data_IF_756549709860
#
_entry.id   IF_756549709860
#
_cell.length_a   1.000
_cell.length_b   1.000
_cell.length_c   1.000
_cell.angle_alpha   90.00
_cell.angle_beta   90.00
_cell.angle_gamma   90.00
#
_symmetry.space_group_name_H-M   'P 1'
#
loop_
_entity.id
_entity.type
_entity.pdbx_description
1 polymer ?
#
# COMPACT_ATOMS: atom_id res chain seq x y z
N UNK A 1 -10.94 30.99 -28.34
CA UNK A 1 -9.77 30.29 -29.02
C UNK A 1 -9.03 28.86 -28.61
N UNK A 2 -9.28 28.07 -29.03
CA UNK A 2 -8.49 26.32 -28.65
C UNK A 2 -7.27 27.23 -29.25
N UNK A 3 -6.35 26.78 -28.87
CA UNK A 3 -5.22 26.71 -29.68
C UNK A 3 -4.81 25.33 -30.30
N UNK A 4 -4.71 25.56 -31.57
CA UNK A 4 -4.32 24.17 -32.06
C UNK A 4 -3.03 23.82 -31.43
N UNK A 5 -2.83 22.17 -32.10
CA UNK A 5 -1.35 21.45 -32.56
C UNK A 5 -1.18 22.17 -33.35
N UNK A 6 0.24 22.60 -33.39
CA UNK A 6 1.04 22.60 -34.98
C UNK A 6 0.01 23.38 -35.82
N UNK A 7 0.87 24.34 -36.95
CA UNK A 7 0.63 24.76 -37.67
C UNK A 7 1.45 26.16 -37.03
N UNK A 8 1.33 27.36 -37.64
CA UNK A 8 1.51 29.06 -37.63
C UNK A 8 1.45 29.64 -36.35
N UNK A 9 0.48 29.27 -35.83
CA UNK A 9 -0.01 29.88 -34.65
C UNK A 9 -0.40 28.58 -33.39
N UNK A 10 0.06 27.20 -33.65
CA UNK A 10 -0.59 25.77 -32.68
C UNK A 10 0.93 26.04 -31.95
N UNK A 11 0.77 24.88 -30.88
CA UNK A 11 1.75 24.68 -29.69
C UNK A 11 3.06 23.59 -30.64
N UNK A 12 4.06 24.12 -30.79
CA UNK A 12 5.21 23.48 -30.93
C UNK A 12 4.96 21.67 -30.31
N UNK A 13 5.90 20.45 -30.84
CA UNK A 13 5.89 19.72 -30.31
C UNK A 13 6.82 19.88 -29.11
N UNK A 14 7.41 20.89 -28.45
CA UNK A 14 8.38 20.75 -27.71
C UNK A 14 7.25 21.60 -26.62
N UNK A 15 6.57 22.42 -26.50
CA UNK A 15 5.28 23.08 -26.04
C UNK A 15 4.42 22.03 -25.20
N UNK A 16 4.32 21.09 -26.50
CA UNK A 16 3.47 20.05 -26.21
C UNK A 16 3.45 19.25 -24.98
N UNK A 17 4.69 18.91 -24.88
CA UNK A 17 5.62 17.73 -23.59
C UNK A 17 5.42 18.78 -22.19
N UNK A 18 5.75 20.08 -22.46
CA UNK A 18 6.13 21.44 -21.09
C UNK A 18 4.43 20.86 -20.38
N UNK A 19 3.49 21.73 -21.82
CA UNK A 19 1.91 21.34 -21.33
C UNK A 19 1.74 19.83 -20.51
N UNK A 20 1.86 19.04 -21.04
CA UNK A 20 1.87 17.06 -20.94
C UNK A 20 2.66 17.15 -19.46
N UNK A 21 3.75 17.32 -19.33
CA UNK A 21 4.44 17.13 -18.25
C UNK A 21 3.44 18.04 -16.85
N UNK A 22 3.11 19.22 -17.29
CA UNK A 22 2.04 20.14 -15.91
C UNK A 22 0.98 19.35 -15.81
N UNK A 23 0.25 18.83 -17.09
CA UNK A 23 -0.74 18.03 -16.29
C UNK A 23 -0.58 16.63 -15.73
N UNK A 24 0.10 15.89 -16.00
CA UNK A 24 0.60 14.66 -15.02
C UNK A 24 1.13 15.08 -13.72
N UNK A 25 1.82 16.08 -13.47
CA UNK A 25 2.45 16.62 -12.27
C UNK A 25 1.09 16.94 -11.18
N UNK A 26 0.22 17.95 -12.49
CA UNK A 26 -1.29 18.15 -11.88
C UNK A 26 -1.98 16.91 -11.19
N UNK A 27 -1.60 15.76 -11.66
CA UNK A 27 -2.41 14.34 -11.31
C UNK A 27 -2.04 13.84 -9.94
N UNK A 28 -1.20 14.44 -9.44
CA UNK A 28 -0.25 14.18 -7.88
C UNK A 28 -0.62 15.03 -6.95
N UNK A 29 -1.62 16.51 -7.25
CA UNK A 29 -2.34 17.35 -6.67
C UNK A 29 -3.02 16.80 -5.40
N UNK A 30 -2.71 16.10 -4.08
CA UNK A 30 -3.18 15.57 -2.73
C UNK A 30 -3.15 16.81 -1.73
N UNK A 31 -3.28 18.25 -1.94
CA UNK A 31 -3.47 19.11 -1.15
C UNK A 31 -5.05 19.13 -0.57
N UNK A 32 -4.97 19.34 0.74
CA UNK A 32 -6.02 19.36 1.72
C UNK A 32 -6.11 20.61 2.54
N UNK A 33 -7.38 21.43 2.56
CA UNK A 33 -8.20 22.28 3.32
C UNK A 33 -9.33 21.80 3.77
N UNK A 34 -9.91 22.90 4.71
CA UNK A 34 -10.87 22.73 5.53
C UNK A 34 -11.93 22.45 5.08
N UNK A 35 -12.28 22.10 3.53
CA UNK A 35 -13.03 21.26 2.84
C UNK A 35 -13.12 20.00 2.26
N UNK A 36 -11.82 19.11 2.69
CA UNK A 36 -11.01 18.02 2.39
C UNK A 36 -10.24 18.35 1.37
N UNK A 37 -10.62 17.41 0.37
CA UNK A 37 -9.24 17.16 -0.79
C UNK A 37 -9.79 18.08 -1.87
N UNK A 38 -9.35 19.33 -1.94
CA UNK A 38 -9.31 20.02 -2.71
C UNK A 38 -8.49 19.76 -3.99
N UNK A 39 -7.18 19.22 -4.34
CA UNK A 39 -6.44 18.77 -5.07
C UNK A 39 -7.11 18.01 -5.63
N UNK A 40 -8.32 17.49 -5.52
CA UNK A 40 -9.18 16.67 -6.47
C UNK A 40 -9.40 17.38 -7.75
N UNK A 41 -10.04 18.92 -7.27
CA UNK A 41 -9.89 19.56 -8.31
C UNK A 41 -9.26 20.33 -9.78
N UNK A 42 -7.95 20.18 -9.02
CA UNK A 42 -6.46 19.50 -9.81
C UNK A 42 -6.13 18.83 -10.56
N UNK A 43 -6.42 16.99 -10.18
CA UNK A 43 -6.33 16.20 -10.62
C UNK A 43 -7.52 16.43 -12.16
N UNK A 44 -8.87 15.91 -11.61
CA UNK A 44 -10.07 16.19 -12.33
C UNK A 44 -9.27 17.11 -13.56
N UNK A 45 -9.42 18.17 -13.49
CA UNK A 45 -9.05 19.07 -14.98
C UNK A 45 -7.77 18.86 -15.96
N UNK A 46 -6.42 18.21 -14.80
CA UNK A 46 -5.38 17.24 -15.32
C UNK A 46 -5.61 16.24 -16.02
N UNK A 47 -6.49 15.52 -16.13
CA UNK A 47 -7.34 14.03 -16.30
C UNK A 47 -8.22 14.82 -17.86
N UNK A 48 -9.00 15.52 -17.38
CA UNK A 48 -9.41 16.08 -19.08
C UNK A 48 -8.82 16.83 -20.23
N UNK A 49 -7.36 17.39 -19.20
CA UNK A 49 -6.48 18.34 -19.85
C UNK A 49 -5.54 17.52 -20.89
N UNK A 50 -4.73 16.38 -20.10
CA UNK A 50 -4.26 15.12 -20.91
C UNK A 50 -4.81 14.21 -21.52
N UNK A 51 -6.37 13.92 -21.22
CA UNK A 51 -7.08 13.56 -22.43
C UNK A 51 -7.72 14.03 -24.02
N UNK A 52 -7.57 15.20 -23.91
CA UNK A 52 -7.38 16.17 -24.71
C UNK A 52 -6.99 16.53 -25.46
N UNK A 53 -5.53 16.61 -25.19
CA UNK A 53 -4.29 16.84 -25.72
C UNK A 53 -3.68 15.48 -26.31
N UNK A 54 -3.78 14.19 -26.06
CA UNK A 54 -3.75 12.81 -26.82
C UNK A 54 -4.38 13.40 -27.67
N UNK A 55 -5.78 12.94 -27.45
CA UNK A 55 -6.75 12.95 -28.43
C UNK A 55 -6.74 13.98 -29.79
N UNK A 56 -6.29 15.29 -29.14
CA UNK A 56 -5.69 16.28 -30.45
C UNK A 56 -4.10 15.90 -30.70
N UNK A 57 -3.33 15.66 -30.35
CA UNK A 57 -1.71 15.16 -31.20
C UNK A 57 -2.16 13.66 -32.08
N UNK A 58 -2.41 12.89 -31.45
CA UNK A 58 -2.88 11.85 -32.48
C UNK A 58 -3.39 12.13 -33.65
N UNK A 59 -4.40 13.70 -33.75
CA UNK A 59 -4.91 13.66 -35.03
C UNK A 59 -3.74 14.81 -36.13
N UNK A 60 -2.44 15.22 -35.43
CA UNK A 60 -1.79 16.11 -36.10
C UNK A 60 -0.70 15.62 -36.92
N UNK A 61 -0.17 15.67 -38.14
CA UNK A 61 0.70 15.29 -38.92
C UNK A 61 1.98 16.01 -38.62
N UNK A 62 2.99 15.60 -37.32
CA UNK A 62 3.84 15.91 -36.76
C UNK A 62 4.88 14.47 -36.70
N UNK A 63 5.79 14.35 -37.14
CA UNK A 63 6.97 13.47 -36.91
C UNK A 63 7.65 13.00 -35.32
N UNK A 64 8.12 14.33 -34.94
CA UNK A 64 8.48 14.30 -33.84
C UNK A 64 7.32 14.40 -32.40
N UNK A 65 6.06 14.67 -32.68
CA UNK A 65 5.29 14.60 -31.45
C UNK A 65 5.27 13.38 -31.74
N UNK A 66 4.82 12.31 -32.81
CA UNK A 66 4.82 10.68 -32.73
C UNK A 66 5.26 10.02 -32.14
N UNK A 67 7.20 10.88 -32.49
CA UNK A 67 7.66 9.93 -31.98
C UNK A 67 7.55 9.53 -30.36
N UNK A 68 7.16 10.92 -29.78
CA UNK A 68 7.66 10.50 -28.45
C UNK A 68 6.34 10.58 -27.77
N UNK A 69 4.57 10.53 -28.45
CA UNK A 69 3.61 10.47 -27.82
C UNK A 69 3.41 8.48 -27.03
N UNK A 70 3.72 7.80 -27.48
CA UNK A 70 3.55 6.40 -26.75
C UNK A 70 3.48 6.22 -25.37
N UNK A 71 5.49 7.13 -25.00
CA UNK A 71 5.25 7.11 -23.27
C UNK A 71 4.75 8.15 -22.99
N UNK A 72 4.02 8.93 -23.33
CA UNK A 72 3.25 10.49 -22.65
C UNK A 72 1.70 9.42 -22.31
N UNK A 73 1.27 8.90 -23.32
CA UNK A 73 -0.24 8.36 -23.23
C UNK A 73 -0.08 7.17 -22.16
N UNK A 74 1.49 6.17 -22.31
CA UNK A 74 1.45 5.11 -21.35
C UNK A 74 0.98 5.99 -20.12
N UNK A 75 1.76 6.98 -19.41
CA UNK A 75 2.04 7.80 -18.20
C UNK A 75 0.70 8.19 -17.60
N UNK A 76 -0.19 8.76 -18.66
CA UNK A 76 -1.38 9.03 -18.33
C UNK A 76 -2.67 7.82 -18.50
N UNK A 77 -2.52 6.47 -18.69
CA UNK A 77 -3.13 5.74 -18.59
C UNK A 77 -2.83 5.12 -17.48
N UNK A 78 -1.64 5.21 -17.06
CA UNK A 78 -1.14 4.86 -15.53
C UNK A 78 -1.79 5.72 -14.55
N UNK A 79 -1.48 7.42 -14.76
CA UNK A 79 -2.18 8.33 -13.77
C UNK A 79 -3.83 8.18 -13.64
N UNK A 80 -4.61 8.03 -14.71
CA UNK A 80 -5.81 7.73 -14.44
C UNK A 80 -6.08 5.88 -14.56
N UNK A 81 -5.56 5.43 -14.18
CA UNK A 81 -5.50 3.94 -13.61
C UNK A 81 -5.22 4.50 -11.81
N UNK A 82 -4.21 4.71 -11.58
CA UNK A 82 -4.07 5.18 -10.02
C UNK A 82 -5.59 6.13 -9.34
N UNK A 83 -5.82 7.16 -10.28
CA UNK A 83 -6.82 7.85 -10.04
C UNK A 83 -8.50 7.21 -10.03
N UNK A 84 -8.67 5.81 -10.63
CA UNK A 84 -9.75 5.32 -10.87
C UNK A 84 -9.81 3.80 -9.71
N UNK A 85 -8.27 3.86 -8.82
CA UNK A 85 -8.19 2.64 -7.74
C UNK A 85 -8.51 3.61 -6.49
N UNK A 86 -8.66 4.85 -6.81
CA UNK A 86 -8.59 6.02 -5.52
C UNK A 86 -9.55 5.89 -4.95
N UNK A 87 -9.95 7.05 -3.45
CA UNK A 87 -11.44 6.80 -2.96
C UNK A 87 -12.40 7.85 -3.35
N UNK A 88 -12.28 8.34 -3.86
CA UNK A 88 -13.08 9.18 -4.47
C UNK A 88 -13.70 9.19 -5.54
N UNK A 89 -15.07 9.28 -5.51
CA UNK A 89 -16.28 8.45 -6.41
C UNK A 89 -16.29 9.59 -7.72
N UNK A 90 -15.88 10.88 -7.34
CA UNK A 90 -15.91 11.87 -8.48
C UNK A 90 -14.69 11.53 -9.48
N UNK A 91 -13.78 11.33 -8.23
CA UNK A 91 -12.06 10.72 -9.16
C UNK A 91 -12.09 9.87 -10.01
N UNK A 92 -12.75 8.87 -9.60
CA UNK A 92 -12.85 7.40 -10.29
C UNK A 92 -13.66 7.85 -11.60
N UNK A 93 -15.11 8.13 -11.45
CA UNK A 93 -16.11 8.43 -12.43
C UNK A 93 -15.40 9.13 -13.42
N UNK A 94 -14.98 10.03 -13.11
CA UNK A 94 -13.96 10.74 -14.38
C UNK A 94 -12.67 9.99 -14.87
N UNK A 95 -12.15 9.11 -14.04
CA UNK A 95 -10.72 8.95 -14.53
C UNK A 95 -11.42 7.47 -15.41
N UNK A 96 -12.38 6.56 -15.07
CA UNK A 96 -12.99 5.86 -15.70
C UNK A 96 -13.09 6.19 -17.52
N UNK A 97 -14.30 7.11 -17.02
CA UNK A 97 -14.58 8.10 -18.59
C UNK A 97 -13.47 8.31 -19.65
N UNK A 98 -12.37 9.04 -18.95
CA UNK A 98 -11.09 9.27 -20.04
C UNK A 98 -10.52 8.13 -20.62
N UNK A 99 -10.39 6.76 -19.91
CA UNK A 99 -10.08 5.95 -19.92
C UNK A 99 -10.65 5.44 -20.93
N UNK A 100 -12.30 5.16 -21.27
CA UNK A 100 -12.61 4.48 -21.98
C UNK A 100 -12.74 5.62 -23.39
N UNK A 101 -12.80 7.10 -23.10
CA UNK A 101 -12.12 8.14 -24.40
C UNK A 101 -11.08 7.54 -25.16
N UNK A 102 -9.96 7.03 -24.15
CA UNK A 102 -8.77 7.06 -25.14
C UNK A 102 -8.32 5.28 -25.61
N UNK A 103 -9.07 4.26 -24.61
CA UNK A 103 -9.08 3.08 -24.86
C UNK A 103 -10.36 2.54 -26.00
N UNK A 104 -11.19 3.14 -26.42
CA UNK A 104 -12.87 2.39 -26.85
C UNK A 104 -12.48 1.12 -27.70
N UNK A 105 -12.99 0.12 -28.17
CA UNK A 105 -14.94 0.44 -27.94
C UNK A 105 -15.42 -0.29 -27.39
N UNK A 106 -16.15 -0.75 -26.19
CA UNK A 106 -16.46 -1.82 -25.90
C UNK A 106 -17.93 -2.51 -25.60
N UNK A 107 -18.25 -2.15 -27.32
CA UNK A 107 -19.75 -2.74 -27.53
C UNK A 107 -20.31 -1.89 -28.93
N UNK A 108 -20.10 -0.52 -29.19
CA UNK A 108 -20.95 -0.29 -29.98
C UNK A 108 -20.70 -0.18 -31.57
N UNK A 109 -19.64 -0.94 -32.11
CA UNK A 109 -19.18 -1.21 -33.08
C UNK A 109 -18.55 -0.05 -33.83
N UNK A 110 -18.04 0.92 -32.83
CA UNK A 110 -17.42 1.96 -33.52
C UNK A 110 -15.87 1.91 -33.56
N UNK A 111 -14.94 2.30 -34.67
CA UNK A 111 -13.36 1.94 -34.67
C UNK A 111 -12.97 2.32 -33.56
N UNK A 112 -11.75 1.52 -32.96
CA UNK A 112 -10.75 2.27 -31.53
C UNK A 112 -10.44 3.53 -31.87
N UNK A 113 -10.20 4.46 -31.11
CA UNK A 113 -9.49 6.18 -30.87
C UNK A 113 -8.06 5.31 -31.49
N UNK A 114 -7.95 6.49 -32.60
CA UNK A 114 -5.94 6.40 -32.69
C UNK A 114 -5.03 6.27 -31.24
N UNK A 115 -5.20 6.58 -30.23
CA UNK A 115 -4.46 6.45 -28.92
C UNK A 115 -4.32 5.59 -29.00
N UNK A 116 -5.25 4.16 -29.46
CA UNK A 116 -5.59 2.79 -28.61
C UNK A 116 -4.29 2.47 -28.83
N UNK A 117 -3.83 2.56 -30.28
CA UNK A 117 -2.27 1.99 -30.75
C UNK A 117 -1.44 2.55 -29.96
N UNK A 118 -1.46 3.56 -29.17
CA UNK A 118 0.06 3.76 -27.98
C UNK A 118 -0.30 3.48 -26.68
N UNK A 119 -1.00 2.49 -26.74
CA UNK A 119 -1.38 2.06 -25.10
C UNK A 119 -0.88 0.47 -24.73
N UNK A 120 0.12 0.29 -24.06
CA UNK A 120 0.16 -0.78 -23.86
C UNK A 120 -0.62 -1.37 -23.12
N UNK A 121 -0.35 -2.95 -23.99
CA UNK A 121 -0.89 -3.85 -23.57
C UNK A 121 -2.90 -3.87 -23.71
N UNK A 122 -3.22 -2.76 -24.95
CA UNK A 122 -4.42 -2.34 -24.92
C UNK A 122 -5.80 -3.25 -24.78
N UNK A 123 -5.33 -3.91 -25.56
CA UNK A 123 -6.51 -4.95 -25.79
C UNK A 123 -6.71 -5.70 -24.58
N UNK A 124 -5.80 -6.24 -24.12
CA UNK A 124 -6.19 -7.01 -22.11
C UNK A 124 -6.60 -5.65 -20.99
N UNK A 125 -6.30 -4.72 -21.38
CA UNK A 125 -6.74 -3.62 -20.76
C UNK A 125 -8.04 -3.42 -20.75
N UNK A 126 -8.93 -2.82 -22.36
CA UNK A 126 -10.46 -3.33 -22.53
C UNK A 126 -10.84 -4.54 -22.38
N UNK A 127 -10.72 -5.33 -22.28
CA UNK A 127 -10.80 -6.94 -21.52
C UNK A 127 -11.43 -6.81 -20.75
N UNK A 128 -10.43 -6.02 -19.72
CA UNK A 128 -10.96 -6.35 -18.15
C UNK A 128 -12.08 -4.35 -18.26
N UNK A 129 -11.36 -3.48 -18.59
CA UNK A 129 -12.48 -2.48 -18.58
C UNK A 129 -13.66 -2.84 -19.37
N UNK A 130 -13.86 -2.89 -20.23
CA UNK A 130 -15.16 -2.52 -21.11
C UNK A 130 -15.40 -4.13 -21.05
N UNK A 131 -15.11 -5.76 -20.85
CA UNK A 131 -15.94 -6.13 -20.91
C UNK A 131 -17.35 -6.09 -19.94
N UNK A 132 -18.60 -6.77 -20.81
CA UNK A 132 -19.59 -6.74 -20.76
C UNK A 132 -20.43 -7.10 -19.30
N UNK A 133 -21.18 -6.96 -18.61
CA UNK A 133 -21.58 -7.48 -17.11
C UNK A 133 -21.32 -9.27 -17.40
N UNK A 134 -20.99 -10.14 -16.13
CA UNK A 134 -21.21 -11.29 -16.20
C UNK A 134 -22.93 -12.02 -16.37
N UNK A 135 -23.72 -10.91 -15.78
CA UNK A 135 -25.12 -11.70 -16.30
C UNK A 135 -25.54 -11.67 -17.28
N UNK A 136 -25.07 -11.71 -18.44
CA UNK A 136 -25.77 -11.95 -19.88
C UNK A 136 -26.03 -11.01 -20.16
N UNK A 137 -26.20 -9.91 -19.72
CA UNK A 137 -26.93 -8.54 -20.81
C UNK A 137 -25.84 -8.25 -21.71
N UNK A 138 -26.73 -7.85 -23.02
CA UNK A 138 -26.25 -7.00 -24.14
C UNK A 138 -25.22 -6.26 -23.68
N UNK A 139 -24.22 -6.54 -24.58
CA UNK A 139 -23.16 -5.27 -24.24
C UNK A 139 -23.59 -3.49 -24.13
N UNK A 140 -24.42 -3.43 -24.94
CA UNK A 140 -25.13 -1.83 -25.39
C UNK A 140 -25.53 -1.09 -24.43
N UNK A 141 -25.82 -2.37 -23.25
CA UNK A 141 -27.16 -1.61 -22.71
C UNK A 141 -26.19 -1.44 -20.99
N UNK A 142 -24.94 -1.74 -20.97
CA UNK A 142 -24.25 -1.62 -19.44
C UNK A 142 -23.13 -0.35 -19.43
N UNK A 143 -23.93 0.15 -19.33
CA UNK A 143 -23.60 1.64 -18.34
C UNK A 143 -23.01 1.53 -17.23
N UNK A 144 -21.32 1.24 -17.25
CA UNK A 144 -20.46 1.07 -15.92
C UNK A 144 -20.31 2.53 -15.50
N UNK A 145 -20.79 2.65 -14.14
CA UNK A 145 -20.75 3.84 -13.23
C UNK A 145 -19.44 3.37 -12.03
N UNK A 146 -18.36 3.93 -12.83
CA UNK A 146 -17.27 4.22 -12.27
C UNK A 146 -16.96 4.95 -11.23
N UNK A 147 -18.13 5.93 -10.37
CA UNK A 147 -18.50 5.99 -9.56
C UNK A 147 -18.44 4.65 -7.93
N UNK A 148 -19.29 3.99 -8.50
CA UNK A 148 -19.68 2.95 -7.74
C UNK A 148 -18.30 2.05 -7.46
N UNK A 149 -17.84 1.82 -6.43
CA UNK A 149 -16.87 1.05 -5.72
C UNK A 149 -16.48 -0.41 -5.90
N UNK A 150 -17.91 -0.65 -5.43
CA UNK A 150 -17.79 -2.35 -5.91
C UNK A 150 -18.14 -2.78 -7.35
N UNK A 151 -18.24 -1.90 -8.08
CA UNK A 151 -17.78 -2.50 -9.42
C UNK A 151 -16.78 -2.30 -10.27
N UNK A 152 -16.10 -0.82 -9.60
CA UNK A 152 -14.96 -0.35 -9.90
C UNK A 152 -13.64 -1.48 -9.98
N UNK A 153 -13.40 -1.25 -7.87
CA UNK A 153 -12.65 -1.97 -7.83
C UNK A 153 -12.04 -3.96 -8.28
N UNK A 154 -12.75 -4.45 -8.31
CA UNK A 154 -13.26 -5.85 -8.97
C UNK A 154 -12.29 -5.47 -10.44
N UNK A 155 -12.53 -4.64 -11.06
CA UNK A 155 -11.75 -4.31 -12.46
C UNK A 155 -10.02 -4.05 -11.97
N UNK A 156 -10.20 -3.52 -11.15
CA UNK A 156 -9.20 -2.69 -10.47
C UNK A 156 -8.04 -4.07 -10.00
N UNK A 157 -7.97 -4.83 -9.68
CA UNK A 157 -7.37 -5.95 -9.08
C UNK A 157 -7.13 -6.67 -10.27
N UNK A 158 -7.94 -6.99 -11.27
CA UNK A 158 -7.22 -7.82 -12.29
C UNK A 158 -6.46 -6.68 -13.24
N UNK A 159 -6.66 -5.46 -13.40
CA UNK A 159 -5.23 -4.40 -14.14
C UNK A 159 -4.23 -4.90 -13.18
N UNK A 160 -4.02 -4.97 -12.24
CA UNK A 160 -2.65 -5.48 -11.06
C UNK A 160 -2.25 -6.54 -12.04
N UNK A 161 -2.68 -7.34 -12.95
CA UNK A 161 -1.81 -8.34 -13.45
C UNK A 161 -0.90 -8.22 -14.65
N UNK A 162 -1.00 -6.98 -14.92
CA UNK A 162 -0.99 -6.08 -16.04
C UNK A 162 0.42 -5.59 -15.50
N UNK A 163 1.61 -5.81 -15.68
CA UNK A 163 2.94 -5.52 -15.17
C UNK A 163 2.80 -3.90 -15.09
N UNK A 164 2.84 -3.30 -16.52
CA UNK A 164 2.97 -2.01 -16.65
C UNK A 164 2.13 -0.95 -15.65
N UNK A 165 0.63 -1.49 -15.07
CA UNK A 165 0.04 -1.17 -14.33
C UNK A 165 0.18 -1.17 -12.91
N UNK A 166 0.68 -2.56 -12.69
CA UNK A 166 0.62 -2.61 -11.06
C UNK A 166 0.64 -2.09 -10.25
N UNK A 167 2.01 -0.88 -10.14
CA UNK A 167 2.67 -0.13 -9.18
C UNK A 167 1.75 0.80 -8.79
N UNK A 168 0.82 1.54 -10.11
CA UNK A 168 -0.28 2.54 -10.14
C UNK A 168 -1.54 2.51 -9.38
N UNK A 169 -1.56 0.89 -9.60
CA UNK A 169 -2.93 0.80 -9.09
C UNK A 169 -2.84 0.30 -7.65
N UNK A 170 -2.00 -0.63 -7.53
CA UNK A 170 -1.35 -0.70 -6.15
C UNK A 170 -1.60 0.65 -5.27
N UNK A 171 -0.76 1.77 -5.76
CA UNK A 171 -0.70 3.01 -5.24
C UNK A 171 -2.14 3.55 -5.12
N UNK A 172 -2.40 2.99 -6.03
CA UNK A 172 -4.45 3.83 -5.43
C UNK A 172 -5.08 3.01 -4.72
N UNK A 173 -4.96 1.86 -5.14
CA UNK A 173 -5.93 1.03 -3.93
C UNK A 173 -5.64 1.29 -2.32
N UNK A 174 -4.26 1.03 -2.14
CA UNK A 174 -4.03 1.48 -0.51
C UNK A 174 -4.84 2.33 -0.30
N UNK A 175 -4.60 3.80 -0.63
CA UNK A 175 -5.36 4.64 -0.63
C UNK A 175 -7.10 4.61 -0.56
N UNK A 176 -7.56 3.82 -1.14
CA UNK A 176 -9.11 2.92 -0.80
C UNK A 176 -9.21 2.07 0.39
N UNK A 177 -8.35 0.93 0.18
CA UNK A 177 -8.46 0.04 1.55
C UNK A 177 -8.00 0.15 2.76
N UNK A 178 -6.60 1.00 3.19
CA UNK A 178 -6.21 1.84 4.30
C UNK A 178 -7.27 3.59 4.40
N UNK A 179 -8.17 3.75 3.58
CA UNK A 179 -8.96 4.68 3.90
C UNK A 179 -10.02 4.74 5.47
N UNK A 180 -11.02 5.44 5.21
CA UNK A 180 -11.99 5.96 6.24
C UNK A 180 -13.21 6.02 5.78
N UNK A 181 -13.61 5.50 4.56
CA UNK A 181 -14.87 5.26 4.50
C UNK A 181 -15.79 3.92 4.12
N UNK A 182 -16.51 3.51 5.01
CA UNK A 182 -16.84 2.09 5.47
C UNK A 182 -16.91 1.80 4.01
N UNK A 183 -18.04 2.04 3.04
CA UNK A 183 -18.16 1.64 1.83
C UNK A 183 -17.17 1.59 1.11
N UNK A 184 -16.03 2.39 0.56
CA UNK A 184 -15.21 2.11 -0.14
C UNK A 184 -13.81 1.05 0.23
N UNK A 185 -14.32 1.54 1.49
CA UNK A 185 -13.41 0.14 2.42
C UNK A 185 -13.03 -1.29 1.86
N UNK A 186 -14.72 -1.46 2.78
CA UNK A 186 -15.49 -2.65 2.33
C UNK A 186 -15.15 -3.33 0.74
N UNK A 187 -15.55 -2.59 -0.19
CA UNK A 187 -15.61 -2.85 -1.35
C UNK A 187 -14.28 -3.34 -2.37
N UNK A 188 -12.79 -2.31 -1.72
CA UNK A 188 -11.51 -1.93 -1.64
C UNK A 188 -10.99 -4.00 -1.60
N UNK A 189 -11.34 -3.70 -0.21
CA UNK A 189 -10.55 -4.68 0.67
C UNK A 189 -11.55 -5.93 0.44
N UNK A 190 -12.49 -6.35 -0.04
CA UNK A 190 -13.29 -7.01 -0.40
C UNK A 190 -12.32 -7.54 -1.89
N UNK A 191 -12.34 -6.43 -2.86
CA UNK A 191 -11.62 -7.44 -4.04
C UNK A 191 -10.03 -7.59 -3.94
N UNK A 192 -9.43 -6.74 -2.81
CA UNK A 192 -7.81 -7.19 -3.15
C UNK A 192 -7.82 -8.20 -2.22
N UNK A 193 -8.37 -8.65 -0.87
CA UNK A 193 -8.39 -10.24 -0.75
C UNK A 193 -8.92 -10.71 -1.65
N UNK A 194 -9.56 -10.97 -2.47
CA UNK A 194 -10.03 -12.30 -2.94
C UNK A 194 -9.20 -12.28 -4.54
N UNK A 195 -8.89 -11.09 -4.80
CA UNK A 195 -7.40 -11.52 -5.46
C UNK A 195 -5.82 -12.05 -5.22
N UNK A 196 -6.03 -11.74 -3.79
CA UNK A 196 -4.50 -12.05 -3.12
C UNK A 196 -4.95 -13.90 -2.63
N UNK A 197 -6.26 -14.41 -2.43
CA UNK A 197 -6.37 -15.51 -1.51
C UNK A 197 -6.33 -16.05 -3.21
N UNK A 198 -6.57 -15.78 -4.29
CA UNK A 198 -6.34 -16.71 -5.74
C UNK A 198 -5.31 -16.73 -6.15
N UNK A 199 -4.19 -15.63 -6.14
CA UNK A 199 -3.11 -15.25 -6.11
C UNK A 199 -2.44 -16.51 -5.38
N UNK A 200 -2.64 -16.71 -3.94
CA UNK A 200 -1.91 -17.23 -2.97
C UNK A 200 -2.04 -18.45 -3.45
N UNK A 201 -2.99 -19.44 -4.18
CA UNK A 201 -3.30 -20.61 -4.58
C UNK A 201 -2.48 -20.92 -5.95
N UNK A 202 -2.32 -20.05 -6.83
CA UNK A 202 -2.06 -20.70 -7.87
C UNK A 202 -0.39 -20.77 -8.06
N UNK A 203 -0.26 -21.40 -9.17
CA UNK A 203 1.21 -22.00 -9.74
C UNK A 203 2.23 -20.89 -10.04
N UNK A 204 1.70 -19.84 -10.05
CA UNK A 204 2.88 -18.53 -10.10
C UNK A 204 2.07 -17.34 -8.78
N UNK A 205 1.59 -18.18 -7.64
CA UNK A 205 0.87 -17.36 -6.48
C UNK A 205 2.06 -16.93 -5.97
N UNK A 206 3.32 -17.57 -5.54
CA UNK A 206 4.51 -16.41 -4.74
C UNK A 206 4.73 -15.12 -5.68
N UNK A 207 4.80 -15.69 -6.84
CA UNK A 207 5.60 -13.91 -7.53
C UNK A 207 4.70 -13.39 -7.11
N UNK A 208 3.61 -13.49 -7.75
CA UNK A 208 2.41 -12.00 -7.84
C UNK A 208 1.94 -11.65 -5.87
N UNK A 209 2.81 -12.45 -5.33
CA UNK A 209 2.10 -11.52 -3.84
C UNK A 209 3.78 -11.11 -3.82
N UNK A 210 4.71 -11.45 -3.99
CA UNK A 210 5.95 -11.30 -3.58
C UNK A 210 6.03 -9.47 -4.47
N UNK A 211 5.58 -10.13 -5.46
CA UNK A 211 5.61 -8.15 -6.42
C UNK A 211 4.66 -7.09 -5.77
N UNK A 212 3.71 -7.68 -5.20
CA UNK A 212 3.00 -6.64 -4.18
C UNK A 212 3.89 -6.35 -3.04
N UNK A 213 4.68 -7.15 -1.97
CA UNK A 213 5.13 -6.60 -1.21
C UNK A 213 6.72 -5.45 -1.67
N UNK A 214 6.79 -6.20 -3.15
CA UNK A 214 7.89 -5.07 -3.84
C UNK A 214 7.35 -3.64 -3.80
N UNK A 215 6.32 -3.56 -4.25
CA UNK A 215 5.39 -2.36 -4.39
C UNK A 215 5.23 -1.56 -2.98
N UNK A 216 4.80 -2.56 -2.51
CA UNK A 216 4.44 -1.86 -0.46
C UNK A 216 6.21 -0.95 -0.19
N UNK A 217 7.50 -2.05 -0.72
CA UNK A 217 8.44 -1.27 -0.24
C UNK A 217 9.15 -0.18 -1.14
N UNK A 218 8.59 -0.17 -2.33
CA UNK A 218 8.73 1.21 -3.01
C UNK A 218 7.81 2.36 -2.69
N UNK A 219 6.28 1.91 -2.26
CA UNK A 219 5.47 2.81 -1.21
C UNK A 219 5.80 3.50 -0.11
N UNK A 220 6.65 2.76 0.93
CA UNK A 220 7.37 2.77 2.11
C UNK A 220 8.29 3.90 1.84
N UNK A 221 9.53 3.48 0.39
CA UNK A 221 10.33 4.50 0.68
C UNK A 221 10.11 5.67 -0.34
N UNK A 222 9.61 6.04 -1.11
CA UNK A 222 8.89 7.14 -2.18
C UNK A 222 7.52 8.11 -1.11
N UNK A 223 7.12 7.75 -0.37
CA UNK A 223 6.17 8.27 0.70
C UNK A 223 6.58 8.68 2.14
N UNK A 224 7.97 8.61 2.53
CA UNK A 224 8.58 8.42 3.99
C UNK A 224 7.58 9.77 4.33
N UNK A 225 7.60 10.01 5.44
CA UNK A 225 6.83 10.67 6.62
C UNK A 225 5.39 11.00 5.80
N UNK A 226 5.23 10.91 5.28
CA UNK A 226 3.69 11.03 4.40
C UNK A 226 2.90 10.43 4.57
N UNK A 227 2.42 10.75 6.04
CA UNK A 227 1.48 9.82 6.73
C UNK A 227 -0.10 9.86 5.97
N UNK A 228 -0.49 10.40 5.14
CA UNK A 228 -1.55 10.30 4.12
C UNK A 228 -1.38 9.25 3.37
N UNK A 229 0.01 8.85 3.50
CA UNK A 229 0.23 7.07 2.10
C UNK A 229 0.60 6.29 3.58
N UNK A 230 1.14 6.49 4.37
CA UNK A 230 1.99 5.47 4.89
C UNK A 230 1.02 4.98 5.80
N UNK A 231 -0.33 5.59 6.55
CA UNK A 231 -1.49 5.08 7.48
C UNK A 231 -2.07 4.26 6.79
N UNK A 232 -2.59 4.25 5.62
CA UNK A 232 -3.27 3.52 4.66
C UNK A 232 -2.45 2.20 4.31
N UNK A 233 -1.18 2.37 4.23
CA UNK A 233 -0.42 0.98 3.83
C UNK A 233 0.21 0.33 4.67
N UNK A 234 0.16 1.04 6.17
CA UNK A 234 0.04 -0.15 7.67
C UNK A 234 -1.29 -1.21 7.15
N UNK A 235 -2.25 0.09 7.29
CA UNK A 235 -3.90 -0.72 7.05
C UNK A 235 -3.77 -1.49 6.45
N UNK A 236 -3.26 -1.61 5.08
CA UNK A 236 -3.40 -2.55 4.22
C UNK A 236 -2.64 -3.96 4.46
N UNK A 237 -1.66 -3.46 4.59
CA UNK A 237 -0.69 -4.66 4.97
C UNK A 237 -0.94 -5.43 6.14
N UNK A 238 -1.53 -4.90 7.27
CA UNK A 238 -2.39 -5.42 8.68
C UNK A 238 -3.60 -6.39 7.90
N UNK A 239 -4.33 -5.56 7.15
CA UNK A 239 -5.56 -6.50 6.36
C UNK A 239 -5.15 -7.93 5.93
N UNK A 240 -4.16 -7.84 4.60
CA UNK A 240 -3.20 -8.70 4.42
C UNK A 240 -2.73 -9.89 4.89
N UNK A 241 -2.18 -9.58 6.31
CA UNK A 241 -1.52 -10.36 7.45
C UNK A 241 -2.62 -11.28 8.09
N UNK A 242 -3.11 -10.21 8.40
CA UNK A 242 -4.55 -11.14 9.48
C UNK A 242 -5.37 -12.19 8.50
N UNK A 243 -5.46 -11.54 7.45
CA UNK A 243 -6.71 -12.79 6.49
C UNK A 243 -5.51 -13.74 6.29
N UNK A 244 -4.21 -13.52 6.87
CA UNK A 244 -3.58 -15.12 6.15
C UNK A 244 -3.25 -15.06 5.06
N UNK A 245 -3.21 -13.91 4.11
CA UNK A 245 -2.50 -14.17 2.76
C UNK A 245 -1.13 -14.96 2.64
N UNK A 246 -0.36 -14.57 3.84
CA UNK A 246 1.15 -15.09 3.69
C UNK A 246 1.50 -15.85 4.48
N UNK A 247 0.20 -16.92 5.41
CA UNK A 247 0.16 -17.41 5.81
C UNK A 247 1.28 -18.71 5.66
N UNK A 248 1.50 -19.15 3.91
CA UNK A 248 1.92 -20.23 3.33
C UNK A 248 3.41 -19.88 3.30
N UNK A 249 3.88 -18.75 4.17
CA UNK A 249 5.37 -18.49 3.70
C UNK A 249 5.75 -18.58 5.61
N UNK A 250 4.80 -18.34 6.36
CA UNK A 250 5.43 -18.92 7.71
C UNK A 250 6.22 -20.27 7.98
N UNK A 251 6.44 -21.25 7.27
CA UNK A 251 6.81 -22.17 7.12
C UNK A 251 8.30 -22.78 6.26
N UNK A 252 8.46 -21.55 5.44
CA UNK A 252 9.54 -21.28 4.61
C UNK A 252 10.94 -21.10 4.88
N UNK A 253 11.71 -21.81 4.30
CA UNK A 253 13.23 -21.04 5.21
C UNK A 253 13.79 -21.17 4.02
N UNK A 254 14.21 -20.19 3.92
CA UNK A 254 14.58 -19.00 4.52
C UNK A 254 13.15 -18.30 4.18
N UNK A 255 12.29 -17.13 4.64
CA UNK A 255 11.09 -16.89 4.46
C UNK A 255 11.77 -15.65 3.28
N UNK A 256 10.75 -15.68 1.82
CA UNK A 256 11.09 -14.48 0.97
C UNK A 256 11.29 -13.39 1.48
N UNK A 257 12.43 -12.52 0.83
CA UNK A 257 13.10 -11.67 0.90
C UNK A 257 12.12 -10.32 1.90
N UNK A 258 11.18 -10.29 0.58
CA UNK A 258 10.11 -8.71 1.01
C UNK A 258 9.80 -9.36 2.16
N UNK A 259 9.04 -10.54 2.70
CA UNK A 259 8.51 -10.73 4.11
C UNK A 259 9.80 -10.27 5.15
N UNK A 260 10.83 -10.25 4.48
CA UNK A 260 11.86 -10.64 5.89
C UNK A 260 11.71 -8.84 6.25
N UNK A 261 11.68 -8.04 4.76
CA UNK A 261 12.45 -6.57 5.28
C UNK A 261 10.67 -5.87 6.36
N UNK A 262 9.64 -6.53 5.86
CA UNK A 262 8.62 -5.54 6.15
C UNK A 262 8.89 -5.32 7.99
N UNK A 263 9.28 -5.74 8.78
CA UNK A 263 9.65 -5.35 10.39
C UNK A 263 10.22 -3.92 10.08
N UNK A 264 11.52 -3.86 9.25
CA UNK A 264 12.10 -2.88 8.73
C UNK A 264 11.54 -1.89 8.63
N UNK A 265 10.86 -1.86 7.70
CA UNK A 265 9.60 -1.00 6.89
C UNK A 265 8.97 0.04 7.57
N UNK A 266 8.24 -1.24 9.21
CA UNK A 266 7.29 -0.46 9.57
C UNK A 266 8.04 0.17 10.90
N UNK A 267 9.20 -0.12 10.95
CA UNK A 267 10.39 0.28 12.39
C UNK A 267 10.62 1.91 11.73
N UNK A 268 10.76 1.89 10.87
CA UNK A 268 11.43 3.13 10.08
C UNK A 268 9.78 4.32 10.10
N UNK A 269 9.07 3.75 9.61
CA UNK A 269 8.16 4.76 10.06
C UNK A 269 7.42 5.09 11.31
N UNK A 270 7.43 4.41 12.16
CA UNK A 270 7.06 4.60 13.62
C UNK A 270 8.47 5.35 14.36
N UNK A 271 9.13 5.30 13.64
CA UNK A 271 10.41 5.94 14.49
C UNK A 271 10.57 7.31 15.00
N UNK A 272 9.99 7.83 16.65
CA UNK A 272 9.65 9.49 16.49
C UNK A 272 8.68 9.67 15.85
N UNK A 273 7.83 8.71 15.62
CA UNK A 273 6.56 9.65 15.03
C UNK A 273 5.42 9.78 16.17
N UNK A 274 5.01 11.09 16.10
CA UNK A 274 3.60 11.45 16.94
C UNK A 274 2.48 11.11 16.68
N UNK A 275 2.10 10.54 15.56
CA UNK A 275 0.77 10.17 14.79
C UNK A 275 0.51 8.88 15.27
N UNK A 276 -0.44 8.52 16.43
CA UNK A 276 -1.13 8.21 17.36
C UNK A 276 -1.64 6.49 16.41
N UNK A 277 -2.98 6.87 15.57
CA UNK A 277 -2.82 6.19 14.42
C UNK A 277 -2.44 5.43 13.88
N UNK A 278 -0.88 6.41 13.33
CA UNK A 278 0.06 5.67 12.42
C UNK A 278 0.76 4.44 13.93
N UNK A 279 0.90 5.10 14.90
CA UNK A 279 1.81 4.06 15.80
C UNK A 279 0.86 2.88 15.88
N UNK A 280 -0.47 2.75 16.49
CA UNK A 280 -1.38 1.75 16.17
C UNK A 280 -1.38 0.79 14.93
N UNK A 281 -1.42 1.18 13.94
CA UNK A 281 -1.05 0.42 12.80
C UNK A 281 -0.07 -0.64 12.73
N UNK A 282 1.28 0.10 13.08
CA UNK A 282 2.42 -0.43 13.24
C UNK A 282 2.37 -1.42 14.05
N UNK A 283 1.92 -1.21 15.08
CA UNK A 283 1.42 -2.39 16.25
C UNK A 283 1.13 -3.59 15.59
N UNK A 284 -0.36 -3.22 15.64
CA UNK A 284 -0.97 -4.30 14.67
C UNK A 284 -0.23 -5.10 13.29
N UNK A 285 0.70 -4.38 12.75
CA UNK A 285 0.84 -4.93 11.75
C UNK A 285 2.12 -6.27 12.40
N UNK A 286 2.84 -5.45 13.51
CA UNK A 286 4.11 -6.35 13.97
C UNK A 286 3.55 -7.18 14.53
N UNK A 287 2.21 -7.84 15.59
CA UNK A 287 1.55 -8.42 16.31
C UNK A 287 1.17 -10.02 15.16
N UNK A 288 0.77 -9.00 13.48
CA UNK A 288 0.06 -9.66 12.58
C UNK A 288 1.96 -10.98 12.99
N UNK A 289 3.23 -10.14 12.51
CA UNK A 289 4.18 -11.20 11.82
C UNK A 289 4.62 -12.16 13.01
N UNK A 290 3.60 -12.00 14.49
CA UNK A 290 4.44 -12.91 15.30
C UNK A 290 4.20 -14.50 15.07
N UNK A 291 3.05 -14.72 14.39
CA UNK A 291 3.36 -16.33 13.75
C UNK A 291 3.76 -16.85 13.06
N UNK A 292 4.97 -15.67 12.30
CA UNK A 292 6.16 -16.07 11.44
C UNK A 292 7.16 -17.00 11.77
N UNK A 293 8.49 -17.74 11.29
CA UNK A 293 9.17 -18.27 11.85
C UNK A 293 10.61 -17.14 12.05
N UNK A 294 11.50 -17.34 13.11
CA UNK A 294 12.48 -17.09 12.91
C UNK A 294 13.59 -16.35 12.11
N UNK A 295 13.93 -14.85 11.29
CA UNK A 295 14.40 -13.85 12.44
C UNK A 295 13.28 -12.93 12.44
N UNK A 296 11.92 -13.30 11.65
CA UNK A 296 10.59 -12.23 11.41
C UNK A 296 10.14 -11.88 13.09
N UNK A 297 9.74 -13.19 13.80
CA UNK A 297 8.75 -13.14 15.04
C UNK A 297 9.75 -12.41 15.95
N UNK A 298 11.42 -12.92 16.10
CA UNK A 298 12.43 -12.43 16.97
C UNK A 298 12.54 -10.42 16.85
N UNK A 299 12.22 -10.19 15.96
CA UNK A 299 12.15 -8.66 15.45
C UNK A 299 10.83 -7.82 15.54
N UNK A 300 9.80 -8.86 15.47
CA UNK A 300 8.60 -8.31 15.69
C UNK A 300 8.47 -8.58 16.95
N UNK A 301 8.53 -9.47 17.72
CA UNK A 301 8.80 -9.44 19.41
C UNK A 301 9.76 -8.09 19.94
N UNK A 302 10.70 -8.28 19.54
CA UNK A 302 11.45 -7.25 19.86
C UNK A 302 11.44 -5.77 19.64
N UNK A 303 10.55 -5.54 18.52
CA UNK A 303 9.85 -4.39 18.10
C UNK A 303 8.59 -3.91 19.14
N UNK A 304 7.71 -4.93 19.34
CA UNK A 304 6.60 -4.80 20.27
C UNK A 304 7.38 -4.74 21.49
N UNK A 305 7.93 -5.09 22.00
CA UNK A 305 8.66 -4.04 23.29
C UNK A 305 9.15 -2.40 23.55
N UNK A 306 9.73 -2.66 22.42
CA UNK A 306 10.04 -1.27 22.20
C UNK A 306 8.18 -0.34 22.41
N UNK A 307 7.48 -0.81 21.74
CA UNK A 307 5.93 0.13 22.14
C UNK A 307 5.13 -0.01 23.35
N UNK A 308 5.41 -1.46 23.99
CA UNK A 308 4.88 -1.50 25.68
C UNK A 308 5.82 -0.47 26.05
N UNK A 309 7.25 0.10 25.96
CA UNK A 309 7.91 1.37 26.87
C UNK A 309 7.83 2.59 25.90
N UNK A 310 6.92 2.97 25.37
CA UNK A 310 6.43 4.20 24.03
C UNK A 310 6.12 4.98 25.26
N UNK A 311 6.60 6.24 25.26
CA UNK A 311 6.52 7.70 25.86
C UNK A 311 4.66 7.98 25.85
N UNK A 312 3.76 7.23 24.83
CA UNK A 312 2.49 7.87 24.80
C UNK A 312 2.02 6.94 25.84
N UNK A 313 1.14 6.59 26.44
CA UNK A 313 0.05 5.52 27.28
C UNK A 313 -0.51 5.11 26.80
N UNK A 314 -1.22 5.66 25.85
CA UNK A 314 -2.51 5.01 25.00
C UNK A 314 -1.74 4.24 24.26
N UNK A 315 -0.43 3.99 23.56
CA UNK A 315 0.17 3.36 22.90
C UNK A 315 0.47 1.94 23.26
N UNK A 316 1.52 2.24 24.40
CA UNK A 316 1.77 0.96 25.40
C UNK A 316 0.40 0.32 25.97
N UNK A 317 -0.70 0.61 26.24
CA UNK A 317 -2.57 0.42 26.47
C UNK A 317 -2.54 -0.67 25.56
N UNK A 318 -2.40 -0.21 23.84
CA UNK A 318 -2.95 -0.67 22.53
C UNK A 318 -2.10 -1.87 22.71
N UNK A 319 -0.47 -1.33 22.63
CA UNK A 319 0.57 -2.86 22.26
C UNK A 319 0.10 -3.89 23.55
N UNK A 320 -0.03 -3.57 24.58
CA UNK A 320 -0.34 -4.95 25.72
C UNK A 320 -1.71 -5.95 24.73
N UNK A 321 -2.76 -4.81 24.74
CA UNK A 321 -4.07 -5.20 24.44
C UNK A 321 -3.78 -6.43 23.08
N UNK A 322 -3.43 -6.17 22.35
CA UNK A 322 -3.02 -6.39 20.93
C UNK A 322 -2.07 -8.25 20.64
N UNK A 323 -0.93 -7.70 21.90
CA UNK A 323 -0.08 -8.45 22.15
C UNK A 323 -0.79 -9.73 22.90
N UNK A 324 -1.51 -9.12 23.94
CA UNK A 324 -2.42 -10.03 24.72
C UNK A 324 -3.45 -11.77 24.19
N UNK A 325 -4.21 -10.44 22.95
CA UNK A 325 -4.94 -11.44 22.17
C UNK A 325 -4.40 -12.33 21.16
N UNK A 326 -3.13 -11.54 20.66
CA UNK A 326 -1.90 -12.70 19.67
C UNK A 326 -1.73 -13.47 20.59
N UNK A 327 -1.34 -13.60 22.06
CA UNK A 327 -0.83 -14.63 22.89
C UNK A 327 -1.98 -16.35 23.37
N UNK A 328 -3.37 -15.15 23.18
CA UNK A 328 -4.52 -16.03 23.11
C UNK A 328 -4.93 -17.11 22.07
N UNK A 329 -5.04 -16.48 21.24
CA UNK A 329 -5.33 -16.98 19.90
C UNK A 329 -4.00 -17.70 18.82
N UNK A 330 -2.49 -17.45 19.11
CA UNK A 330 -1.72 -17.86 19.02
C UNK A 330 -0.57 -18.84 19.90
N UNK A 331 -0.49 -18.61 20.83
CA UNK A 331 0.30 -18.85 22.21
C UNK A 331 1.26 -20.33 21.78
N UNK A 332 0.26 -21.92 21.40
CA UNK A 332 0.86 -22.88 21.32
C UNK A 332 1.91 -22.42 19.86
N UNK A 333 1.83 -21.67 18.90
CA UNK A 333 2.99 -21.23 17.95
C UNK A 333 4.03 -20.51 18.90
N UNK A 334 3.44 -19.66 19.32
CA UNK A 334 4.39 -18.65 20.00
C UNK A 334 5.37 -19.22 21.08
N UNK A 335 5.05 -20.35 21.46
CA UNK A 335 6.26 -20.27 22.83
C UNK A 335 6.21 -21.71 22.41
N UNK A 336 6.28 -22.92 21.33
CA UNK A 336 6.60 -23.96 20.85
C UNK A 336 7.89 -23.26 20.33
N UNK A 337 9.14 -24.11 20.99
CA UNK A 337 10.69 -23.74 20.95
C UNK A 337 11.13 -24.73 19.59
N UNK A 338 10.03 -25.01 18.85
CA UNK A 338 10.49 -26.09 17.46
C UNK A 338 11.28 -27.51 17.69
N UNK A 339 11.28 -28.18 18.54
CA UNK A 339 11.51 -29.87 18.91
C UNK A 339 10.49 -30.79 18.64
N UNK A 340 10.80 -31.72 17.88
CA UNK A 340 9.53 -33.41 18.01
C UNK A 340 9.64 -33.62 19.11
N UNK A 341 8.06 -33.45 19.65
CA UNK A 341 8.03 -34.25 20.88
C UNK A 341 9.16 -34.13 21.82
N UNK A 342 8.79 -33.27 22.44
CA UNK A 342 9.95 -32.93 23.43
C UNK A 342 9.25 -32.99 24.56
N UNK A 343 9.18 -34.11 25.64
CA UNK A 343 8.84 -34.47 26.47
C UNK A 343 7.56 -33.89 27.61
N UNK A 344 6.73 -34.29 27.96
CA UNK A 344 5.55 -33.53 28.87
C UNK A 344 6.03 -32.79 29.92
N UNK A 345 7.12 -32.70 30.27
CA UNK A 345 8.26 -31.72 31.32
C UNK A 345 8.07 -30.30 30.67
N UNK A 346 8.37 -30.49 29.53
CA UNK A 346 8.76 -28.95 28.62
C UNK A 346 7.51 -28.72 27.94
N UNK A 347 6.11 -29.38 28.18
CA UNK A 347 4.97 -28.98 27.74
C UNK A 347 4.40 -28.32 28.82
N UNK A 348 4.93 -28.71 30.58
CA UNK A 348 3.96 -27.96 31.45
C UNK A 348 5.09 -26.53 31.55
N UNK A 349 6.78 -26.40 31.09
CA UNK A 349 7.16 -25.40 30.92
C UNK A 349 6.71 -24.07 30.08
N UNK A 350 6.54 -24.61 29.21
CA UNK A 350 6.21 -23.45 27.93
C UNK A 350 4.63 -23.20 28.42
N UNK A 351 3.78 -24.21 28.73
CA UNK A 351 2.35 -23.68 29.30
C UNK A 351 2.37 -23.15 30.51
N UNK A 352 2.99 -23.04 31.73
CA UNK A 352 3.28 -22.01 32.34
C UNK A 352 3.74 -20.77 32.19
N UNK A 353 5.08 -20.88 31.16
CA UNK A 353 5.41 -19.60 30.56
C UNK A 353 4.30 -18.58 29.41
N UNK A 354 3.53 -19.10 29.20
CA UNK A 354 2.38 -18.75 28.42
C UNK A 354 1.77 -18.07 29.13
N UNK A 355 0.95 -19.11 29.96
CA UNK A 355 0.07 -18.13 31.08
C UNK A 355 0.69 -17.14 32.44
N UNK A 356 1.88 -17.15 32.54
CA UNK A 356 2.88 -15.71 32.98
C UNK A 356 2.76 -14.69 32.38
N UNK A 357 3.16 -15.08 31.05
CA UNK A 357 2.87 -13.80 29.94
C UNK A 357 1.60 -13.22 29.92
N UNK A 358 0.37 -13.63 30.16
CA UNK A 358 -0.79 -13.46 29.77
C UNK A 358 -1.34 -13.11 31.01
N UNK A 359 -1.26 -13.62 31.76
CA UNK A 359 -1.11 -12.69 33.15
C UNK A 359 -0.49 -11.61 33.72
N UNK A 360 0.91 -11.62 33.18
CA UNK A 360 1.47 -10.25 33.44
C UNK A 360 0.58 -9.18 32.51
N UNK A 361 0.53 -9.32 31.12
CA UNK A 361 -0.21 -8.64 30.03
C UNK A 361 -1.17 -8.06 30.24
N UNK A 362 -2.27 -8.99 31.20
CA UNK A 362 -3.88 -8.56 31.68
C UNK A 362 -4.01 -8.09 32.83
N UNK A 363 -2.93 -7.94 33.88
CA UNK A 363 -3.25 -7.34 35.22
C UNK A 363 -1.95 -6.28 35.45
N UNK A 364 -1.15 -5.82 34.20
CA UNK A 364 -0.09 -4.64 34.59
C UNK A 364 -1.02 -4.05 33.90
N UNK A 365 -1.42 -2.52 34.68
CA UNK A 365 -1.44 -1.26 33.81
C UNK A 365 -0.45 -0.43 33.19
N UNK A 366 -0.99 -0.68 31.48
CA UNK A 366 0.42 -0.63 30.46
C UNK A 366 0.39 1.48 30.58
N UNK A 367 -0.95 1.74 30.77
CA UNK A 367 -0.63 3.31 30.69
C UNK A 367 -0.12 3.77 31.86
N UNK A 368 0.03 3.31 32.95
CA UNK A 368 0.65 4.01 34.53
C UNK A 368 2.02 4.36 33.69
N UNK A 369 2.49 5.32 35.12
CA UNK A 369 4.05 6.00 34.83
C UNK A 369 5.04 4.74 34.24
N UNK A 370 5.69 5.64 33.40
CA UNK A 370 6.85 4.81 32.40
C UNK A 370 7.84 4.13 33.27
N UNK A 371 8.36 4.51 34.20
CA UNK A 371 8.92 3.77 35.08
C UNK A 371 8.95 2.20 35.83
N UNK A 372 7.29 2.34 36.34
CA UNK A 372 6.83 1.32 36.17
C UNK A 372 7.02 0.50 35.30
N UNK A 373 6.04 0.55 34.40
CA UNK A 373 6.08 -0.13 32.94
C UNK A 373 7.07 -0.73 32.35
N UNK A 374 8.11 0.23 32.71
CA UNK A 374 9.64 -0.42 32.03
C UNK A 374 10.30 -1.75 32.97
N UNK A 375 10.05 -1.53 34.39
CA UNK A 375 10.23 -2.98 35.23
C UNK A 375 9.21 -4.02 34.59
N UNK A 376 8.07 -3.65 34.19
CA UNK A 376 7.11 -4.99 33.78
C UNK A 376 7.72 -5.58 32.31
N UNK A 377 7.69 -4.81 31.69
CA UNK A 377 8.56 -4.70 30.55
C UNK A 377 9.93 -5.88 30.28
N UNK A 378 10.31 -5.40 31.13
CA UNK A 378 12.02 -6.29 31.25
C UNK A 378 11.79 -7.74 31.78
N UNK A 379 10.13 -7.84 32.94
CA UNK A 379 9.66 -9.16 33.31
C UNK A 379 9.51 -9.96 32.34
N UNK A 380 8.56 -8.94 31.81
CA UNK A 380 7.80 -9.68 30.25
C UNK A 380 9.06 -10.55 29.22
N UNK A 381 10.26 -9.31 28.93
CA UNK A 381 11.31 -9.78 27.96
C UNK A 381 11.63 -11.23 28.58
N UNK A 382 12.17 -11.41 29.80
CA UNK A 382 12.62 -12.28 30.37
C UNK A 382 11.53 -14.05 29.85
N UNK A 383 10.59 -13.86 30.27
CA UNK A 383 9.74 -14.67 29.68
C UNK A 383 9.67 -15.17 28.56
N UNK A 384 9.53 -13.35 27.53
CA UNK A 384 9.35 -14.07 25.71
C UNK A 384 11.01 -14.19 25.45
N UNK A 385 12.10 -14.40 26.04
CA UNK A 385 12.99 -15.13 26.05
C UNK A 385 14.00 -14.16 24.93
N UNK A 386 13.62 -12.86 25.05
CA UNK A 386 14.11 -11.52 23.90
C UNK A 386 15.38 -10.87 24.73
N UNK A 387 16.15 -10.72 24.32
CA UNK A 387 16.92 -9.35 24.66
C UNK A 387 16.79 -8.45 24.65
N UNK A 388 16.54 -7.71 25.79
CA UNK A 388 16.38 -6.16 25.41
C UNK A 388 17.39 -5.22 25.51
N UNK A 389 18.78 -5.65 26.23
CA UNK A 389 19.74 -4.84 25.55
C UNK A 389 20.50 -4.40 24.25
N UNK A 390 20.26 -5.67 23.68
CA UNK A 390 20.56 -5.42 21.80
C UNK A 390 19.35 -4.81 21.15
N UNK A 391 18.04 -4.15 21.95
CA UNK A 391 17.04 -3.22 21.17
C UNK A 391 17.76 -2.23 21.50
N UNK A 392 18.08 -1.60 22.68
CA UNK A 392 18.68 -0.48 22.74
C UNK A 392 20.29 0.05 21.98
N UNK A 393 21.25 -0.96 22.31
CA UNK A 393 21.74 -0.84 21.12
C UNK A 393 21.99 -0.38 19.60
N UNK A 394 20.93 -1.32 18.90
CA UNK A 394 20.90 -0.84 17.36
C UNK A 394 19.96 0.63 17.75
N UNK A 395 18.69 0.97 18.59
CA UNK A 395 18.47 1.76 18.35
C UNK A 395 19.34 3.32 18.35
N UNK A 396 20.46 3.19 19.19
CA UNK A 396 21.25 4.01 19.47
C UNK A 396 22.29 4.07 18.25
N UNK A 397 22.80 2.87 17.38
CA UNK A 397 23.88 2.92 16.26
C UNK A 397 23.05 3.65 14.92
N UNK A 398 21.84 3.60 15.00
CA UNK A 398 20.41 4.11 13.64
C UNK A 398 20.45 5.45 13.63
N UNK A 399 20.62 6.10 15.48
CA UNK A 399 20.20 7.29 15.31
C UNK A 399 21.54 8.13 15.12
N UNK A 400 22.72 7.48 15.15
CA UNK A 400 23.88 8.18 14.81
C UNK A 400 23.83 8.18 13.21
N UNK A 401 23.63 7.10 12.52
CA UNK A 401 23.70 6.73 11.20
C UNK A 401 22.68 7.65 11.03
N UNK A 402 21.24 8.59 11.07
CA UNK A 402 20.57 9.07 10.58
C UNK A 402 21.18 10.25 10.90
N UNK A 403 21.45 10.83 12.00
CA UNK A 403 22.18 12.37 12.40
C UNK A 403 23.12 12.79 11.23
N UNK A 404 24.38 11.36 10.95
CA UNK A 404 24.83 11.85 9.82
C UNK A 404 24.66 12.43 8.42
N UNK A 405 23.72 10.92 8.02
CA UNK A 405 22.64 11.60 6.74
C UNK A 405 22.29 12.99 6.33
N UNK A 406 21.02 13.18 8.02
CA UNK A 406 20.80 14.14 7.74
C UNK A 406 21.48 15.35 7.75
N UNK A 407 22.78 15.24 8.53
CA UNK A 407 24.20 16.28 8.25
C UNK A 407 24.58 16.61 6.71
N UNK A 408 24.87 15.78 6.15
CA UNK A 408 25.26 15.18 4.70
C UNK A 408 24.26 15.96 3.82
N UNK A 409 22.52 15.83 3.60
CA UNK A 409 21.87 16.15 3.04
C UNK A 409 21.32 18.40 3.25
N UNK A 410 22.03 18.73 4.42
CA UNK A 410 21.74 19.88 5.07
C UNK A 410 23.15 20.45 4.20
N UNK A 411 24.60 20.08 4.66
CA UNK A 411 25.66 19.99 3.43
C UNK A 411 25.39 20.36 2.28
N UNK A 412 25.16 19.37 1.89
CA UNK A 412 24.32 19.42 0.45
C UNK A 412 23.38 20.36 -0.27
N UNK A 413 22.53 20.63 0.58
CA UNK A 413 21.63 21.95 0.18
C UNK A 413 22.03 23.28 0.39
N UNK A 414 23.36 23.25 1.55
CA UNK A 414 23.63 24.71 1.65
C UNK A 414 24.89 24.60 1.01
N UNK A 415 25.29 24.33 -0.26
CA UNK A 415 25.81 24.33 -1.47
C UNK A 415 25.28 24.75 -2.33
N UNK A 416 24.39 24.51 -2.70
CA UNK A 416 23.45 25.14 -3.54
C UNK A 416 23.36 26.72 -3.70
#
# INVERSE_FOLDING_TARGET
GTVGIGGAHGMSSGQVRIVYAAYLDATKDYSVDKRGDVGSWSRLAAMQGLTDLITAACLVDDEDLRAGLGPLVGQSICAMLKQLSEKLDNVRAAAGEHLERLIGTGGDGSAPPPSAGLVPRCDELRAILLAGAPDGRQQADVLWNWALAYETFPKMVKVMDLGEYHYHVVAGLVLSVGGLTEAVVKSSSGALLAWAKHASKGGDGGARLEGLLATFSRLFDEHRDADRVILPLLKTLELLLVNGIYDGWAASEPPPAPMVEVVSWVQRESRRSTNVPKLFSTVNVLVSLLGHRDPLRRQALQSMLVFLGHRFPRVRKHAAEQLYSKVLVDGDVLFNDGGDAASAAAEGGEEKRRQDVEDLLCTVVWDAELQYVRAQRAALAKLLKVDIDALAAESAKTDTAARSRKKEQQDELASY
#
